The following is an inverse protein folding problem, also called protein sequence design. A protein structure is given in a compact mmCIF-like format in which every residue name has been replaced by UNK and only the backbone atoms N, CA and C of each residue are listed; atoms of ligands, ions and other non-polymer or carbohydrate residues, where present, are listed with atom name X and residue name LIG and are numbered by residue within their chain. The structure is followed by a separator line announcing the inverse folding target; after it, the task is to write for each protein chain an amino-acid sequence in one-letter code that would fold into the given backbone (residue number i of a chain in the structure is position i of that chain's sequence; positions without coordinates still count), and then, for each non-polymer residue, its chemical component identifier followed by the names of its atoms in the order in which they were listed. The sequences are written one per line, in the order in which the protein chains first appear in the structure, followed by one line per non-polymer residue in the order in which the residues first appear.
data_IF_556082183199
#
_entry.id   IF_556082183199
#
_cell.length_a   1.000
_cell.length_b   1.000
_cell.length_c   1.000
_cell.angle_alpha   90.00
_cell.angle_beta   90.00
_cell.angle_gamma   90.00
#
_symmetry.space_group_name_H-M   'P 1'
#
loop_
_entity.id
_entity.type
_entity.pdbx_description
1 polymer ?
#
# COMPACT_ATOMS: atom_id res chain seq x y z
N UNK A 1 0.20 -3.70 15.79
CA UNK A 1 0.21 -4.55 14.78
C UNK A 1 1.50 -4.02 13.68
N UNK A 2 2.45 -4.86 13.53
CA UNK A 2 3.79 -4.44 12.79
C UNK A 2 4.03 -5.04 11.44
N UNK A 3 3.66 -3.89 10.64
CA UNK A 3 4.63 -4.08 9.41
C UNK A 3 4.17 -3.03 7.98
N UNK A 4 4.94 -2.80 7.29
CA UNK A 4 4.27 -1.82 6.02
C UNK A 4 3.71 -2.34 5.60
N UNK A 5 2.72 -2.12 4.27
CA UNK A 5 1.90 -2.20 3.27
C UNK A 5 2.74 -4.34 2.99
N UNK A 6 1.85 -5.12 2.87
CA UNK A 6 2.28 -6.24 2.11
C UNK A 6 1.75 -6.35 0.26
N UNK A 7 2.56 -6.77 -0.39
CA UNK A 7 2.14 -6.89 -1.20
C UNK A 7 1.11 -7.95 -1.95
N UNK A 8 0.29 -7.63 -2.89
CA UNK A 8 -1.29 -8.17 -3.10
C UNK A 8 -0.59 -9.55 -3.51
N UNK A 9 -1.24 -9.96 -3.10
CA UNK A 9 -1.13 -12.31 -3.03
C UNK A 9 0.00 -12.38 -1.93
N UNK A 10 0.79 -11.70 -0.93
CA UNK A 10 1.55 -11.83 -0.02
C UNK A 10 0.41 -11.87 0.87
N UNK A 11 0.75 -12.95 1.77
CA UNK A 11 0.20 -13.94 3.17
C UNK A 11 1.02 -13.06 4.40
N UNK A 12 -0.26 -11.75 5.21
CA UNK A 12 0.39 -11.75 6.14
C UNK A 12 0.23 -12.94 7.18
N UNK A 13 1.35 -13.08 7.63
CA UNK A 13 1.08 -14.38 8.90
C UNK A 13 0.53 -14.20 10.16
N UNK A 14 -0.07 -15.31 11.05
CA UNK A 14 -0.31 -15.34 12.27
C UNK A 14 0.02 -14.00 12.95
N UNK A 15 -1.18 -13.22 12.70
CA UNK A 15 -0.75 -11.69 13.61
C UNK A 15 -1.21 -11.28 14.73
N UNK A 16 -0.25 -11.30 15.75
CA UNK A 16 -0.70 -10.63 17.02
C UNK A 16 -1.44 -9.17 17.39
N UNK A 17 -2.45 -9.22 17.43
CA UNK A 17 -3.12 -7.79 17.99
C UNK A 17 -2.86 -7.85 19.87
N UNK A 18 -1.67 -6.22 19.63
CA UNK A 18 -1.25 -6.05 21.36
C UNK A 18 -2.04 -4.51 21.77
N UNK A 19 -2.73 -4.88 22.31
CA UNK A 19 -3.76 -3.87 22.65
C UNK A 19 -3.43 -4.08 24.96
N UNK A 20 -3.17 -1.89 25.05
CA UNK A 20 -3.03 -1.44 26.07
C UNK A 20 -4.12 -0.53 26.44
N UNK A 21 -4.99 -0.90 27.59
CA UNK A 21 -5.77 -0.28 27.74
C UNK A 21 -5.23 0.19 29.40
N UNK A 22 -6.14 2.02 29.39
CA UNK A 22 -6.35 2.43 30.63
C UNK A 22 -7.78 3.09 30.58
N UNK A 23 -7.87 3.24 31.96
CA UNK A 23 -9.29 3.87 32.38
C UNK A 23 -9.04 5.82 31.92
N UNK A 24 -9.97 6.28 31.70
CA UNK A 24 -9.56 7.76 31.43
C UNK A 24 -10.32 8.22 32.53
N UNK A 25 -9.82 8.95 33.61
CA UNK A 25 -10.60 9.61 34.53
C UNK A 25 -10.17 8.53 35.90
N UNK A 26 -10.51 9.54 37.17
CA UNK A 26 -10.12 8.62 38.45
C UNK A 26 -11.83 7.78 39.12
N UNK A 27 -12.87 7.96 38.64
CA UNK A 27 -13.76 6.49 39.03
C UNK A 27 -14.06 5.66 37.78
N UNK A 28 -13.79 5.97 36.70
CA UNK A 28 -14.17 5.51 35.36
C UNK A 28 -13.21 4.00 35.59
N UNK A 29 -14.49 2.65 35.66
CA UNK A 29 -13.69 1.15 35.62
C UNK A 29 -13.90 0.89 34.26
N UNK A 30 -13.50 -0.60 33.51
CA UNK A 30 -13.92 -1.21 32.79
C UNK A 30 -15.09 -2.64 33.47
N UNK A 31 -16.18 -1.90 32.41
CA UNK A 31 -17.33 -3.52 32.01
C UNK A 31 -16.71 -4.35 31.71
N UNK A 32 -16.69 -5.16 33.12
CA UNK A 32 -16.03 -6.68 32.96
C UNK A 32 -16.80 -7.36 31.78
N UNK A 33 -16.18 -8.35 31.04
CA UNK A 33 -16.44 -9.34 29.71
C UNK A 33 -16.91 -8.16 28.80
N UNK A 34 -16.42 -6.53 28.64
CA UNK A 34 -16.78 -5.72 27.62
C UNK A 34 -16.24 -4.94 26.39
N UNK A 35 -14.93 -5.82 26.71
CA UNK A 35 -13.96 -6.00 25.65
C UNK A 35 -14.05 -7.24 24.54
N UNK A 36 -13.84 -6.30 23.49
CA UNK A 36 -13.92 -7.28 21.93
C UNK A 36 -13.25 -6.84 20.91
N UNK A 37 -12.43 -7.24 20.25
CA UNK A 37 -11.84 -7.27 19.03
C UNK A 37 -12.68 -7.15 17.91
N UNK A 38 -13.21 -7.02 16.89
CA UNK A 38 -13.00 -7.17 15.22
C UNK A 38 -12.75 -6.68 14.14
N UNK A 39 -12.21 -7.42 12.89
CA UNK A 39 -11.71 -6.92 12.04
C UNK A 39 -13.17 -6.43 11.17
N UNK A 40 -12.83 -5.84 9.68
CA UNK A 40 -13.49 -5.39 8.46
C UNK A 40 -13.44 -6.54 7.95
N UNK A 41 -13.46 -6.69 6.61
CA UNK A 41 -13.42 -7.69 5.37
C UNK A 41 -13.49 -8.79 5.55
N UNK A 42 -15.31 -9.23 6.08
CA UNK A 42 -15.84 -10.17 6.11
C UNK A 42 -15.13 -11.10 7.23
N UNK A 43 -13.63 -10.62 7.86
CA UNK A 43 -13.30 -11.30 9.22
C UNK A 43 -14.57 -11.58 10.56
N UNK A 44 -15.41 -10.58 11.07
CA UNK A 44 -16.07 -10.62 11.99
C UNK A 44 -15.38 -10.38 13.11
N UNK A 45 -15.60 -10.69 14.07
CA UNK A 45 -15.69 -10.75 15.52
C UNK A 45 -14.76 -12.32 15.83
N UNK A 46 -13.38 -11.23 16.28
CA UNK A 46 -12.28 -12.14 16.65
C UNK A 46 -12.22 -12.85 17.82
N UNK A 47 -12.28 -11.70 19.37
CA UNK A 47 -12.64 -12.13 20.07
C UNK A 47 -13.72 -11.50 20.95
N UNK A 48 -14.26 -11.90 21.94
CA UNK A 48 -15.38 -10.75 22.72
C UNK A 48 -15.26 -10.84 23.93
N UNK A 49 -15.51 -10.71 24.91
CA UNK A 49 -15.80 -11.29 26.40
C UNK A 49 -15.06 -11.31 27.31
N UNK A 50 -13.76 -10.00 26.56
CA UNK A 50 -12.42 -10.15 27.18
C UNK A 50 -12.64 -9.10 28.47
N UNK A 51 -11.58 -9.32 29.66
CA UNK A 51 -11.66 -8.66 30.35
C UNK A 51 -10.38 -7.79 30.83
N UNK A 52 -10.75 -6.42 30.98
CA UNK A 52 -8.83 -5.57 31.27
C UNK A 52 -8.66 -6.40 33.15
N UNK A 53 -7.22 -6.32 32.88
CA UNK A 53 -6.45 -6.90 33.72
C UNK A 53 -5.93 -5.85 34.06
N UNK A 54 -5.14 -5.36 33.43
CA UNK A 54 -4.30 -3.79 33.49
C UNK A 54 -2.59 -4.40 32.96
N UNK A 55 -3.20 -5.74 31.64
CA UNK A 55 -1.85 -6.17 31.49
C UNK A 55 -2.36 -5.68 29.27
N UNK A 56 -1.11 -6.07 28.91
CA UNK A 56 -1.31 -5.92 27.54
C UNK A 56 -2.49 -6.79 27.25
N UNK A 57 -2.93 -7.05 26.41
CA UNK A 57 -3.57 -8.28 25.78
C UNK A 57 -3.16 -8.88 24.88
N UNK A 58 -2.47 -9.53 23.88
CA UNK A 58 -2.32 -10.31 23.02
C UNK A 58 -3.11 -11.40 22.68
N UNK A 59 -3.71 -10.70 20.87
CA UNK A 59 -4.84 -11.52 21.19
C UNK A 59 -4.08 -12.49 19.28
N UNK A 60 -4.22 -13.65 18.87
CA UNK A 60 -3.25 -14.20 17.40
C UNK A 60 -5.00 -14.53 16.90
N UNK A 61 -4.67 -14.04 16.06
CA UNK A 61 -5.70 -14.11 14.85
C UNK A 61 -5.03 -14.51 13.16
N UNK A 62 -5.77 -15.48 12.82
CA UNK A 62 -5.69 -16.17 11.56
C UNK A 62 -4.32 -15.24 10.74
N UNK A 63 -3.67 -15.85 9.67
CA UNK A 63 -3.22 -15.77 8.50
C UNK A 63 -4.16 -14.37 7.34
N UNK A 64 -4.04 -13.70 6.65
CA UNK A 64 -4.76 -13.16 5.92
C UNK A 64 -3.73 -13.21 4.53
N UNK A 65 -4.60 -12.89 3.30
CA UNK A 65 -4.21 -12.98 1.72
C UNK A 65 -5.21 -12.21 1.21
N UNK A 66 -5.21 -11.29 0.23
CA UNK A 66 -5.82 -10.55 -0.39
C UNK A 66 -5.31 -10.48 -2.13
N UNK A 67 -5.96 -10.59 -3.20
CA UNK A 67 -5.23 -10.26 -4.59
C UNK A 67 -5.79 -9.50 -5.00
N UNK A 68 -6.65 -8.60 -4.28
CA UNK A 68 -6.37 -7.17 -4.33
C UNK A 68 -6.28 -5.81 -3.79
N UNK A 69 -6.16 -4.73 -4.11
CA UNK A 69 -5.57 -3.52 -3.43
C UNK A 69 -6.49 -3.79 -1.70
N UNK A 70 -6.36 -3.95 -0.51
CA UNK A 70 -7.28 -4.08 0.54
C UNK A 70 -6.95 -3.42 1.77
N UNK A 71 -7.61 -2.73 2.41
CA UNK A 71 -7.40 -2.41 3.89
C UNK A 71 -7.65 -3.31 4.93
N UNK A 72 -7.14 -3.80 5.77
CA UNK A 72 -7.90 -4.95 6.41
C UNK A 72 -7.55 -4.07 8.14
N UNK A 73 -8.63 -3.50 8.47
CA UNK A 73 -8.63 -2.49 9.80
C UNK A 73 -9.33 -3.80 11.06
N UNK A 74 -8.66 -3.47 11.75
CA UNK A 74 -9.16 -4.19 13.47
C UNK A 74 -9.39 -2.95 13.87
N UNK A 75 -11.00 -3.37 14.35
CA UNK A 75 -11.01 -2.43 16.25
C UNK A 75 -11.24 -2.96 17.03
N UNK A 76 -10.86 -2.66 18.23
CA UNK A 76 -10.66 -3.33 19.19
C UNK A 76 -11.76 -1.95 20.08
N UNK A 77 -12.90 -2.57 20.72
CA UNK A 77 -13.90 -1.60 21.69
C UNK A 77 -14.18 -2.17 23.37
N UNK A 78 -14.35 -1.32 24.22
CA UNK A 78 -14.98 -2.06 25.49
C UNK A 78 -15.55 -0.79 25.70
N UNK A 79 -16.15 -1.15 27.02
CA UNK A 79 -17.46 -0.25 27.76
C UNK A 79 -17.24 -0.18 29.03
N UNK A 80 -17.31 1.47 29.17
CA UNK A 80 -16.68 2.20 30.71
C UNK A 80 -18.04 2.19 31.40
N UNK A 81 -17.98 1.89 32.87
CA UNK A 81 -19.29 2.12 33.59
C UNK A 81 -19.66 3.45 33.93
N UNK A 82 -18.59 4.74 33.31
CA UNK A 82 -19.12 5.93 33.42
C UNK A 82 -18.18 6.26 32.36
N UNK A 83 -18.74 7.53 31.44
CA UNK A 83 -18.34 7.93 30.54
C UNK A 83 -18.71 7.28 29.12
N UNK A 84 -17.27 7.34 27.78
CA UNK A 84 -17.79 6.72 26.87
C UNK A 84 -17.12 5.11 26.24
N UNK A 85 -17.73 4.50 25.66
CA UNK A 85 -17.47 3.51 24.87
C UNK A 85 -16.10 3.82 23.99
N UNK A 86 -14.82 3.51 24.71
CA UNK A 86 -13.99 3.96 23.41
C UNK A 86 -13.84 2.92 22.86
N UNK A 87 -13.22 3.05 21.63
CA UNK A 87 -12.30 1.80 20.52
C UNK A 87 -11.12 2.88 19.90
N UNK A 88 -10.56 1.76 19.55
CA UNK A 88 -9.50 2.29 18.85
C UNK A 88 -8.88 0.93 17.56
N UNK A 89 -8.63 1.51 16.34
CA UNK A 89 -8.40 0.86 15.41
C UNK A 89 -6.87 1.08 14.38
N UNK A 90 -6.42 -0.37 13.73
CA UNK A 90 -5.07 -0.45 13.64
C UNK A 90 -5.53 -1.29 12.51
N UNK A 91 -4.71 -0.91 11.31
CA UNK A 91 -4.73 -1.74 9.89
C UNK A 91 -3.70 -2.42 9.35
N UNK A 92 -3.72 -2.86 8.33
CA UNK A 92 -2.83 -3.65 7.41
C UNK A 92 -3.19 -3.27 5.84
N UNK A 93 -2.54 -3.15 5.19
CA UNK A 93 -2.14 -2.63 4.06
C UNK A 93 -2.44 -4.07 2.38
N UNK A 94 -2.61 -4.25 2.01
CA UNK A 94 -2.67 -4.95 0.89
C UNK A 94 -2.06 -3.91 -0.36
N UNK A 95 -1.17 -3.88 -1.13
CA UNK A 95 -0.53 -2.59 -2.17
C UNK A 95 -0.60 -3.20 -3.41
N UNK A 96 -0.45 -3.08 -4.55
CA UNK A 96 0.21 -3.22 -5.52
C UNK A 96 1.43 -2.56 -5.93
N UNK A 97 2.55 -3.02 -6.41
CA UNK A 97 3.90 -2.43 -6.69
C UNK A 97 3.61 -1.84 -7.74
N UNK A 98 4.56 -1.04 -7.77
CA UNK A 98 5.20 -0.05 -9.05
C UNK A 98 6.56 -0.01 -9.75
N UNK A 99 6.52 0.21 -10.58
CA UNK A 99 7.69 0.27 -10.94
C UNK A 99 8.52 1.65 -12.09
N UNK A 100 9.38 2.37 -11.73
CA UNK A 100 10.06 3.44 -12.45
C UNK A 100 11.35 3.37 -12.87
N UNK A 101 11.75 4.13 -13.85
CA UNK A 101 13.47 4.34 -14.27
C UNK A 101 13.44 3.97 -15.33
N UNK A 102 14.42 4.08 -16.35
CA UNK A 102 15.07 3.96 -17.39
C UNK A 102 15.80 2.81 -17.78
N UNK A 103 15.76 2.33 -19.08
CA UNK A 103 16.19 1.21 -20.06
C UNK A 103 16.05 1.81 -21.51
N UNK A 104 16.54 0.96 -22.06
CA UNK A 104 16.37 1.42 -23.87
C UNK A 104 14.84 1.77 -24.35
N UNK A 105 14.80 2.12 -25.24
CA UNK A 105 13.16 2.38 -26.17
C UNK A 105 12.57 0.96 -26.38
N UNK A 106 11.37 1.04 -26.14
CA UNK A 106 10.33 -0.43 -26.54
C UNK A 106 10.77 -1.41 -25.76
N UNK A 107 11.04 -1.27 -24.59
CA UNK A 107 10.49 -2.06 -23.42
C UNK A 107 8.82 -2.80 -23.16
N UNK A 108 8.96 -3.86 -23.64
CA UNK A 108 7.30 -4.56 -23.42
C UNK A 108 6.90 -5.36 -21.90
N UNK A 109 7.70 -5.13 -20.59
CA UNK A 109 7.31 -5.65 -19.55
C UNK A 109 8.60 -7.16 -19.48
N UNK A 110 9.11 -7.55 -20.66
CA UNK A 110 9.86 -8.78 -20.34
C UNK A 110 11.32 -8.60 -19.58
N UNK A 111 11.81 -9.02 -18.83
CA UNK A 111 12.69 -9.06 -17.85
C UNK A 111 12.19 -7.72 -16.60
N UNK A 112 11.45 -7.32 -16.26
CA UNK A 112 10.98 -6.61 -15.34
C UNK A 112 11.94 -5.94 -14.28
N UNK A 113 11.73 -7.57 -13.57
CA UNK A 113 12.93 -7.22 -12.46
C UNK A 113 14.57 -7.17 -12.45
N UNK A 114 14.96 -7.63 -13.70
CA UNK A 114 16.15 -7.07 -14.30
C UNK A 114 16.45 -6.07 -14.91
N UNK A 115 15.81 -5.04 -15.51
CA UNK A 115 15.49 -3.73 -15.64
C UNK A 115 16.72 -2.72 -14.89
N UNK A 116 16.37 -3.11 -13.47
CA UNK A 116 16.98 -2.26 -12.67
C UNK A 116 16.04 -0.83 -12.40
N UNK A 117 14.83 -1.27 -12.71
CA UNK A 117 13.82 -0.40 -11.94
C UNK A 117 13.59 -0.24 -10.81
N UNK A 118 13.61 1.11 -10.09
CA UNK A 118 13.00 1.22 -8.55
C UNK A 118 11.75 0.72 -8.45
N UNK A 119 11.07 -0.01 -7.72
CA UNK A 119 9.74 -0.53 -6.85
C UNK A 119 9.73 -0.12 -6.04
N UNK A 120 8.31 0.54 -6.06
CA UNK A 120 7.74 0.51 -4.83
C UNK A 120 6.21 0.57 -4.40
N UNK A 121 5.98 0.11 -2.87
CA UNK A 121 4.63 -1.14 -2.42
C UNK A 121 4.28 -0.11 -1.80
N UNK A 122 4.53 1.23 -1.76
CA UNK A 122 4.09 2.02 -0.84
C UNK A 122 3.21 3.35 -1.18
N UNK A 123 1.90 3.76 -1.63
CA UNK A 123 1.56 4.35 -2.17
C UNK A 123 0.69 5.52 -1.25
N UNK A 124 0.48 6.70 -0.33
CA UNK A 124 -0.63 7.10 -0.23
C UNK A 124 -1.59 7.53 -0.89
N UNK A 125 -1.37 7.89 -1.95
CA UNK A 125 -2.62 8.69 -3.09
C UNK A 125 -2.11 7.98 -4.60
N UNK A 126 -3.22 7.45 -4.94
CA UNK A 126 -2.86 7.26 -6.88
C UNK A 126 -2.49 8.33 -7.60
N UNK A 127 -2.70 9.71 -6.89
CA UNK A 127 -2.44 10.90 -7.54
C UNK A 127 -1.61 11.47 -6.78
N UNK A 128 -0.75 12.34 -7.43
CA UNK A 128 0.75 12.63 -7.27
C UNK A 128 1.92 12.13 -6.99
N UNK A 129 2.48 11.46 -7.17
CA UNK A 129 3.22 11.02 -6.80
C UNK A 129 4.53 11.54 -7.73
N UNK A 130 5.96 11.33 -7.27
CA UNK A 130 7.00 12.11 -8.26
C UNK A 130 8.19 11.00 -8.55
N UNK A 131 8.82 10.93 -9.65
CA UNK A 131 10.24 10.43 -9.39
C UNK A 131 11.26 10.62 -10.59
N UNK A 132 12.60 10.97 -9.61
CA UNK A 132 13.62 11.14 -10.28
C UNK A 132 14.38 10.43 -11.53
N UNK A 133 14.34 10.81 -12.75
CA UNK A 133 15.28 10.21 -13.26
C UNK A 133 16.43 10.72 -13.36
N UNK A 134 17.28 10.12 -13.32
CA UNK A 134 19.00 10.28 -13.11
C UNK A 134 19.48 10.58 -14.25
N UNK A 135 20.37 11.46 -14.67
CA UNK A 135 20.85 11.41 -16.03
C UNK A 135 21.85 10.10 -16.82
N UNK A 136 21.69 9.91 -17.82
CA UNK A 136 22.34 8.63 -18.48
C UNK A 136 23.21 9.09 -19.81
N UNK A 137 24.03 8.53 -19.54
CA UNK A 137 25.24 8.32 -20.79
C UNK A 137 25.15 7.12 -21.39
N UNK A 138 24.78 6.38 -22.91
CA UNK A 138 23.52 7.61 -23.47
C UNK A 138 22.41 7.35 -22.78
N UNK A 139 21.44 8.73 -23.49
CA UNK A 139 20.50 8.73 -22.68
C UNK A 139 19.73 7.71 -23.12
N UNK A 140 18.24 7.31 -22.37
CA UNK A 140 17.71 6.40 -22.31
C UNK A 140 16.42 6.85 -21.80
N UNK A 141 15.40 5.82 -22.55
CA UNK A 141 13.85 6.63 -22.13
C UNK A 141 13.65 5.83 -20.50
N UNK A 142 13.04 7.14 -20.25
CA UNK A 142 11.93 6.63 -18.79
C UNK A 142 10.79 6.12 -18.98
N UNK A 143 10.47 5.56 -17.83
CA UNK A 143 9.39 4.00 -17.73
C UNK A 143 8.25 4.65 -16.59
N UNK A 144 7.23 4.50 -16.34
CA UNK A 144 6.33 4.11 -15.83
C UNK A 144 5.51 2.96 -15.83
N UNK A 145 5.35 1.71 -14.84
CA UNK A 145 4.77 1.13 -14.98
C UNK A 145 3.60 0.74 -13.88
N UNK A 146 2.78 0.50 -14.36
CA UNK A 146 1.48 1.05 -13.32
C UNK A 146 0.47 0.05 -13.32
N UNK A 147 0.15 -0.82 -12.01
CA UNK A 147 -0.94 -1.81 -12.01
C UNK A 147 -2.27 -0.88 -12.66
N UNK A 148 -2.74 -1.89 -13.83
CA UNK A 148 -3.36 -1.67 -14.82
C UNK A 148 -5.02 -1.14 -13.77
N UNK A 149 -5.11 -2.07 -12.99
CA UNK A 149 -6.22 -2.15 -12.01
C UNK A 149 -6.93 -0.89 -11.19
N UNK A 150 -5.43 -0.25 -10.68
CA UNK A 150 -5.30 1.26 -9.83
C UNK A 150 -6.12 2.56 -10.89
N UNK A 151 -5.59 2.35 -12.43
CA UNK A 151 -6.25 3.26 -13.58
C UNK A 151 -7.08 3.18 -14.12
N UNK A 152 -8.50 4.18 -13.93
CA UNK A 152 -8.93 4.34 -14.60
C UNK A 152 -9.71 5.32 -15.51
N UNK A 153 -8.73 6.34 -15.76
CA UNK A 153 -8.40 7.85 -16.60
C UNK A 153 -6.92 8.11 -16.94
N UNK A 154 -6.89 9.13 -17.42
CA UNK A 154 -5.84 9.48 -18.14
C UNK A 154 -4.75 9.94 -17.27
N UNK A 155 -3.65 9.64 -17.35
CA UNK A 155 -2.86 9.80 -16.54
C UNK A 155 -2.14 11.50 -17.92
N UNK A 156 -1.24 12.31 -16.72
CA UNK A 156 -0.38 13.34 -17.22
C UNK A 156 1.12 13.55 -16.24
N UNK A 157 1.80 13.97 -17.11
CA UNK A 157 3.50 13.79 -16.55
C UNK A 157 3.73 15.00 -16.30
N UNK A 158 4.05 15.68 -16.13
CA UNK A 158 4.68 17.06 -15.63
C UNK A 158 6.09 16.99 -14.80
N UNK A 159 6.85 17.60 -15.46
CA UNK A 159 8.23 18.04 -15.08
C UNK A 159 8.25 19.00 -14.02
N UNK A 160 8.84 18.85 -12.70
CA UNK A 160 8.71 19.50 -11.38
C UNK A 160 9.79 20.82 -11.94
N UNK A 161 10.61 20.59 -12.40
CA UNK A 161 11.91 21.80 -12.59
C UNK A 161 11.13 22.93 -13.37
N UNK A 162 10.39 22.80 -14.74
CA UNK A 162 10.22 23.24 -15.65
C UNK A 162 8.53 23.76 -15.28
N UNK A 163 7.14 22.97 -14.90
CA UNK A 163 6.48 22.80 -14.61
C UNK A 163 5.71 22.73 -15.47
N UNK A 164 6.35 22.11 -16.95
CA UNK A 164 5.33 21.98 -18.54
C UNK A 164 4.99 20.20 -18.31
N UNK A 165 3.99 20.38 -18.88
CA UNK A 165 4.17 19.10 -19.63
C UNK A 165 5.11 17.85 -19.99
N UNK A 166 5.79 16.66 -19.57
CA UNK A 166 6.39 15.52 -20.25
C UNK A 166 5.72 14.49 -20.73
N UNK A 167 6.13 14.49 -21.91
CA UNK A 167 5.16 13.71 -22.70
C UNK A 167 5.82 12.13 -22.68
N UNK A 168 4.44 11.47 -22.05
CA UNK A 168 4.57 9.92 -21.91
C UNK A 168 3.79 9.24 -22.46
N UNK A 169 4.05 8.18 -23.45
CA UNK A 169 2.90 7.34 -24.44
C UNK A 169 2.63 6.02 -23.70
N UNK A 170 1.15 5.58 -23.61
CA UNK A 170 1.18 4.37 -23.69
C UNK A 170 1.71 2.96 -24.54
N UNK A 171 2.31 2.53 -24.04
CA UNK A 171 3.05 1.65 -24.87
C UNK A 171 2.63 -0.13 -24.98
N UNK A 172 1.88 0.01 -24.05
CA UNK A 172 0.62 -1.57 -23.87
C UNK A 172 1.20 -1.74 -22.71
N UNK A 173 0.40 -2.93 -22.23
CA UNK A 173 0.12 -3.90 -21.35
C UNK A 173 0.58 -5.17 -21.41
N UNK A 174 1.15 -5.66 -19.92
CA UNK A 174 1.43 -7.20 -19.65
C UNK A 174 1.40 -7.74 -18.51
N UNK A 175 1.02 -8.92 -18.17
CA UNK A 175 0.81 -9.46 -17.22
C UNK A 175 2.79 -10.05 -16.27
N UNK A 176 2.80 -9.34 -15.03
CA UNK A 176 3.20 -10.15 -14.52
C UNK A 176 3.48 -10.58 -12.78
N UNK A 177 3.77 -12.09 -13.15
CA UNK A 177 3.60 -12.53 -11.65
C UNK A 177 4.86 -12.26 -11.24
N UNK A 178 4.03 -11.71 -9.66
CA UNK A 178 5.00 -11.20 -8.40
C UNK A 178 5.40 -12.51 -7.76
N UNK A 179 6.65 -12.12 -6.68
CA UNK A 179 7.69 -12.63 -6.06
C UNK A 179 6.45 -14.07 -5.08
N UNK A 180 5.02 -13.61 -4.72
CA UNK A 180 3.98 -14.42 -4.03
C UNK A 180 3.13 -15.51 -5.17
N UNK A 181 3.28 -15.66 -6.38
CA UNK A 181 2.95 -15.91 -7.63
C UNK A 181 1.60 -15.65 -7.91
N UNK A 182 0.73 -14.20 -7.78
CA UNK A 182 0.08 -13.67 -7.99
C UNK A 182 0.17 -12.33 -9.34
N UNK A 183 -0.66 -12.79 -10.11
CA UNK A 183 -0.61 -12.50 -11.43
C UNK A 183 -0.73 -10.90 -11.11
N UNK A 184 -0.52 -10.02 -11.92
CA UNK A 184 -0.79 -8.09 -11.86
C UNK A 184 -0.64 -8.31 -13.32
N UNK A 185 -1.72 -7.12 -13.32
CA UNK A 185 -1.65 -6.76 -15.09
C UNK A 185 -0.93 -5.23 -14.75
N UNK A 186 -0.17 -4.82 -15.86
CA UNK A 186 0.49 -3.40 -15.78
C UNK A 186 0.49 -2.62 -17.03
N UNK A 187 0.58 -1.53 -16.85
CA UNK A 187 0.08 -0.69 -18.00
C UNK A 187 2.03 0.27 -18.17
N UNK A 188 2.17 -0.02 -19.15
CA UNK A 188 3.62 0.77 -19.42
C UNK A 188 3.13 2.00 -20.26
N UNK A 189 3.34 3.21 -19.11
CA UNK A 189 3.98 4.26 -20.00
C UNK A 189 5.72 4.57 -20.35
N UNK A 190 5.77 5.09 -21.68
CA UNK A 190 7.23 5.43 -21.93
C UNK A 190 7.22 6.93 -22.49
N UNK A 191 8.88 7.56 -22.09
CA UNK A 191 9.04 8.61 -22.31
C UNK A 191 9.17 9.04 -23.69
N UNK A 192 8.35 9.86 -24.31
CA UNK A 192 8.81 10.46 -26.17
C UNK A 192 9.97 10.81 -26.35
N UNK A 193 10.62 11.79 -24.70
CA UNK A 193 12.01 12.13 -25.46
C UNK A 193 12.43 11.13 -24.34
N UNK A 194 13.91 11.15 -24.97
CA UNK A 194 15.22 10.76 -23.72
C UNK A 194 15.70 10.63 -23.06
N UNK A 195 16.06 10.65 -21.74
CA UNK A 195 16.63 11.49 -20.35
C UNK A 195 17.72 11.63 -20.65
N UNK A 196 18.50 13.01 -20.97
CA UNK A 196 19.84 13.22 -20.82
C UNK A 196 20.45 14.04 -19.40
N UNK A 197 19.81 14.52 -18.78
CA UNK A 197 19.71 14.85 -17.86
C UNK A 197 19.04 14.94 -16.34
N UNK A 198 19.09 14.97 -15.35
CA UNK A 198 18.38 14.88 -13.89
C UNK A 198 17.22 15.17 -13.95
N UNK A 199 16.08 14.58 -14.28
CA UNK A 199 14.79 15.32 -14.35
C UNK A 199 13.97 14.36 -13.27
N UNK A 200 12.88 15.40 -12.74
CA UNK A 200 12.37 14.72 -11.46
C UNK A 200 10.61 14.70 -12.50
N UNK A 201 9.85 13.64 -12.41
CA UNK A 201 8.68 14.02 -13.36
C UNK A 201 7.37 13.38 -12.24
N UNK A 202 6.67 14.53 -12.36
CA UNK A 202 4.98 14.37 -11.50
C UNK A 202 4.03 13.44 -12.42
N UNK A 203 3.53 12.98 -11.54
CA UNK A 203 2.31 11.64 -12.50
C UNK A 203 1.18 12.45 -11.56
N UNK A 204 0.15 12.83 -11.98
CA UNK A 204 -1.03 13.15 -11.67
C UNK A 204 -2.18 12.36 -12.50
N UNK A 205 -3.29 11.83 -11.73
CA UNK A 205 -4.44 11.29 -12.59
C UNK A 205 -5.48 11.84 -12.59
#
# INVERSE_FOLDING_TARGET
LSSGPYEVGQTAGNTTVNSTWSTSGPNANWVASSLSISGNQSVGTIASGLNYNGSPQSISHGAYNFTGETTLTFTISGQQDEGSNPSRTDSLNWRYRYFSGKTGAGFNGTGLTGQGFTDTLSRTSPNNFSVTFAAASPPDKGYFIIPTAEFSGSLSFTDTGTGFAFPFTNAGTFTHTNAYGHDVGYTIFESTNNFAGETTIRVNT
#
